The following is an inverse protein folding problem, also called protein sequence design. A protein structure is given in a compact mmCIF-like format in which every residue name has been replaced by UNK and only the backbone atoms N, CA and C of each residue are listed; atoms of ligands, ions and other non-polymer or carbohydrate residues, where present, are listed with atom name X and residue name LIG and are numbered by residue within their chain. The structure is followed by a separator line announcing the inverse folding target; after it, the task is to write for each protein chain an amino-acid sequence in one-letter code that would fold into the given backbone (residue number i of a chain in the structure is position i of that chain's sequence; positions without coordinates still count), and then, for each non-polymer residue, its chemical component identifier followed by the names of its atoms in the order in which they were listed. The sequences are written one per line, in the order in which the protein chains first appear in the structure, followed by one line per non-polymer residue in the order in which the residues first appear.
data_IF_928883955393
#
_entry.id   IF_928883955393
#
_cell.length_a   1.000
_cell.length_b   1.000
_cell.length_c   1.000
_cell.angle_alpha   90.00
_cell.angle_beta   90.00
_cell.angle_gamma   90.00
#
_symmetry.space_group_name_H-M   'P 1'
#
loop_
_entity.id
_entity.type
_entity.pdbx_description
1 polymer ?
#
# COMPACT_ATOMS: atom_id res chain seq x y z
N UNK A 1 -23.96 17.47 18.93
CA UNK A 1 -22.75 18.48 18.12
C UNK A 1 -23.60 18.89 16.99
N UNK A 2 -23.01 19.93 16.62
CA UNK A 2 -23.51 20.21 15.36
C UNK A 2 -22.26 19.72 14.21
N UNK A 3 -21.85 18.63 13.35
CA UNK A 3 -20.71 18.08 12.67
C UNK A 3 -20.77 19.33 11.73
N UNK A 4 -19.45 19.85 11.87
CA UNK A 4 -18.83 21.21 11.16
C UNK A 4 -18.39 20.35 9.89
N UNK A 5 -19.66 19.99 8.64
CA UNK A 5 -19.08 19.48 7.24
C UNK A 5 -18.33 20.65 6.72
N UNK A 6 -16.37 19.32 6.53
CA UNK A 6 -16.46 20.74 5.45
C UNK A 6 -16.93 21.28 4.59
N UNK A 7 -16.61 23.12 4.26
CA UNK A 7 -16.88 23.94 3.10
C UNK A 7 -16.86 23.68 2.01
N UNK A 8 -17.05 23.66 1.07
CA UNK A 8 -16.51 23.32 -0.31
C UNK A 8 -15.25 24.01 -0.87
N UNK A 9 -14.99 25.65 0.20
CA UNK A 9 -13.25 26.13 0.06
C UNK A 9 -12.82 25.28 0.74
N UNK A 10 -12.99 24.41 2.27
CA UNK A 10 -12.01 23.88 2.71
C UNK A 10 -11.87 22.20 1.47
N UNK A 11 -12.82 21.64 0.85
CA UNK A 11 -12.71 20.88 0.39
C UNK A 11 -10.91 20.88 -0.52
N UNK A 12 -11.73 22.21 -1.65
CA UNK A 12 -10.95 22.56 -2.67
C UNK A 12 -9.64 23.08 -1.90
N UNK A 13 -9.27 23.38 -0.84
CA UNK A 13 -8.01 23.73 -0.37
C UNK A 13 -7.48 22.41 -0.48
N UNK A 14 -7.88 21.18 0.53
CA UNK A 14 -7.22 19.96 0.31
C UNK A 14 -6.94 19.19 -0.99
N UNK A 15 -7.84 19.37 -1.73
CA UNK A 15 -7.00 18.93 -3.26
C UNK A 15 -6.02 19.67 -3.72
N UNK A 16 -5.95 21.33 -3.43
CA UNK A 16 -4.52 21.74 -3.66
C UNK A 16 -3.38 21.80 -2.95
N UNK A 17 -3.32 20.98 -1.62
CA UNK A 17 -2.39 20.76 -0.80
C UNK A 17 -1.34 20.13 -1.95
N UNK A 18 0.19 20.36 -1.35
CA UNK A 18 0.92 19.06 -1.46
C UNK A 18 0.86 17.96 -0.47
N UNK A 19 0.52 16.87 -1.34
CA UNK A 19 0.71 15.62 -0.40
C UNK A 19 1.47 14.47 -0.59
N UNK A 20 1.62 13.65 0.58
CA UNK A 20 2.43 12.36 0.56
C UNK A 20 2.01 11.22 0.67
N UNK A 21 1.85 10.15 0.33
CA UNK A 21 1.49 8.99 0.18
C UNK A 21 2.18 7.45 0.74
N UNK A 22 2.40 6.64 1.27
CA UNK A 22 3.12 6.42 1.95
C UNK A 22 2.93 5.15 2.06
N UNK A 23 1.54 4.80 1.78
CA UNK A 23 1.11 2.67 1.54
C UNK A 23 0.27 3.21 0.45
N UNK A 24 0.89 2.60 -0.48
CA UNK A 24 -0.07 2.52 -2.00
C UNK A 24 0.31 1.47 -2.37
N UNK A 25 -0.56 0.27 -3.19
CA UNK A 25 -0.34 -0.87 -3.84
C UNK A 25 -0.13 -0.32 -5.26
N UNK A 26 0.94 -0.84 -6.02
CA UNK A 26 0.17 -0.74 -7.43
C UNK A 26 -0.23 -1.37 -8.26
N UNK A 27 -0.59 -2.67 -8.05
CA UNK A 27 -1.48 -3.14 -8.34
C UNK A 27 -3.12 -2.45 -7.97
N UNK A 28 -3.11 -2.19 -7.00
CA UNK A 28 -4.51 -0.86 -6.35
C UNK A 28 -4.57 -0.21 -7.51
N UNK A 29 -3.92 0.41 -7.92
CA UNK A 29 -3.65 1.82 -8.91
C UNK A 29 -4.02 1.35 -10.09
N UNK A 30 -4.29 0.64 -10.53
CA UNK A 30 -4.84 0.04 -11.84
C UNK A 30 -6.25 0.41 -12.50
N UNK A 31 -6.57 1.37 -13.10
CA UNK A 31 -7.64 1.63 -13.40
C UNK A 31 -8.67 1.44 -14.41
N UNK A 32 -9.84 1.24 -14.15
CA UNK A 32 -10.84 -0.36 -15.02
C UNK A 32 -10.79 0.32 -16.12
N UNK A 33 -10.20 1.32 -16.80
CA UNK A 33 -10.13 1.54 -17.88
C UNK A 33 -9.05 0.99 -18.78
N UNK A 34 -8.33 0.85 -17.87
CA UNK A 34 -6.75 0.07 -18.57
C UNK A 34 -6.74 -1.18 -18.58
N UNK A 35 -7.43 -1.53 -17.34
CA UNK A 35 -8.16 -3.35 -17.68
C UNK A 35 -8.79 -3.51 -18.60
N UNK A 36 -9.37 -2.74 -18.70
CA UNK A 36 -10.75 -2.92 -19.90
C UNK A 36 -10.04 -3.38 -21.67
N UNK A 37 -8.47 -2.38 -21.49
CA UNK A 37 -8.08 -2.27 -22.46
C UNK A 37 -6.87 -3.47 -22.69
N UNK A 38 -6.84 -4.14 -21.73
CA UNK A 38 -5.96 -5.39 -21.47
C UNK A 38 -6.27 -6.05 -21.43
N UNK A 39 -7.48 -6.64 -21.23
CA UNK A 39 -8.32 -7.60 -21.58
C UNK A 39 -8.53 -8.29 -22.68
N UNK A 40 -9.13 -7.03 -23.43
CA UNK A 40 -9.52 -6.82 -24.85
C UNK A 40 -8.20 -6.77 -26.01
N UNK A 41 -7.41 -6.58 -25.62
CA UNK A 41 -6.09 -6.62 -26.00
C UNK A 41 -5.35 -8.34 -26.01
N UNK A 42 -5.51 -9.22 -24.82
CA UNK A 42 -5.25 -10.06 -24.61
C UNK A 42 -6.36 -11.49 -24.99
N UNK A 43 -7.13 -10.83 -25.72
CA UNK A 43 -8.38 -11.99 -25.84
C UNK A 43 -9.12 -12.60 -24.89
N UNK A 44 -8.93 -12.22 -23.22
CA UNK A 44 -8.84 -12.22 -22.23
C UNK A 44 -10.79 -11.88 -22.08
N UNK A 45 -11.64 -12.28 -21.42
CA UNK A 45 -13.08 -12.59 -21.09
C UNK A 45 -12.85 -11.64 -19.49
N UNK A 46 -13.42 -10.53 -19.49
CA UNK A 46 -13.26 -10.17 -18.34
C UNK A 46 -14.70 -11.59 -17.45
N UNK A 47 -13.83 -11.01 -15.91
CA UNK A 47 -14.47 -12.16 -15.00
C UNK A 47 -15.97 -11.33 -14.39
N UNK A 48 -16.16 -10.30 -14.59
CA UNK A 48 -17.09 -9.57 -14.21
C UNK A 48 -17.70 -8.53 -15.26
N UNK A 49 -18.91 -8.13 -15.23
CA UNK A 49 -18.85 -6.60 -15.77
C UNK A 49 -18.00 -5.41 -15.11
N UNK A 50 -17.57 -4.65 -16.02
CA UNK A 50 -16.40 -3.69 -15.53
C UNK A 50 -16.98 -2.98 -14.47
N UNK A 51 -18.45 -2.62 -14.17
CA UNK A 51 -19.00 -1.53 -13.12
C UNK A 51 -19.28 -2.46 -11.82
N UNK A 52 -19.10 -3.87 -12.19
CA UNK A 52 -19.01 -4.72 -10.79
C UNK A 52 -17.59 -5.28 -10.62
N UNK A 53 -16.63 -5.26 -11.03
CA UNK A 53 -15.42 -5.87 -11.05
C UNK A 53 -14.49 -5.47 -10.04
N UNK A 54 -14.95 -4.30 -8.90
CA UNK A 54 -14.50 -3.88 -7.73
C UNK A 54 -15.50 -3.82 -6.68
N UNK A 55 -16.22 -5.08 -6.66
CA UNK A 55 -17.56 -5.10 -5.98
C UNK A 55 -16.77 -6.48 -4.66
N UNK A 56 -16.49 -6.51 -3.93
CA UNK A 56 -16.21 -7.92 -3.13
C UNK A 56 -16.59 -8.26 -2.09
N UNK A 57 -17.19 -9.42 -1.68
CA UNK A 57 -17.90 -9.75 -0.68
C UNK A 57 -16.89 -10.17 0.56
N UNK A 58 -15.58 -10.54 0.25
CA UNK A 58 -14.47 -10.95 1.42
C UNK A 58 -12.84 -10.04 0.57
N UNK A 59 -12.16 -10.71 1.61
CA UNK A 59 -10.51 -10.72 1.05
C UNK A 59 -10.32 -11.57 -0.05
N UNK A 60 -10.68 -12.99 -0.11
CA UNK A 60 -10.86 -13.86 -1.06
C UNK A 60 -10.84 -13.24 -2.56
N UNK A 61 -11.82 -13.15 -2.19
CA UNK A 61 -12.90 -12.56 -3.41
C UNK A 61 -11.54 -11.11 -4.50
N UNK A 62 -11.47 -10.89 -3.26
CA UNK A 62 -10.86 -9.36 -3.47
C UNK A 62 -8.98 -9.50 -4.57
N UNK A 63 -8.67 -10.41 -3.67
CA UNK A 63 -7.11 -11.44 -3.78
C UNK A 63 -7.26 -12.26 -5.05
N UNK A 64 -8.40 -12.42 -5.48
CA UNK A 64 -8.68 -13.49 -7.10
C UNK A 64 -8.74 -12.48 -8.13
N UNK A 65 -9.67 -11.35 -7.37
CA UNK A 65 -9.66 -10.17 -8.69
C UNK A 65 -8.33 -9.52 -8.58
N UNK A 66 -7.79 -9.33 -8.07
CA UNK A 66 -6.35 -9.10 -7.69
C UNK A 66 -5.55 -9.62 -9.00
N UNK A 67 -5.33 -10.95 -8.40
CA UNK A 67 -4.58 -11.70 -9.26
C UNK A 67 -4.79 -11.52 -10.55
N UNK A 68 -5.86 -12.14 -10.85
CA UNK A 68 -6.50 -11.85 -12.42
C UNK A 68 -6.23 -10.64 -13.28
N UNK A 69 -6.28 -9.53 -12.37
CA UNK A 69 -5.74 -8.17 -13.41
C UNK A 69 -4.73 -8.15 -13.75
N UNK A 70 -3.70 -8.20 -12.58
CA UNK A 70 -2.00 -8.36 -12.74
C UNK A 70 -1.77 -9.67 -14.02
N UNK A 71 -2.57 -10.70 -14.07
CA UNK A 71 -2.40 -11.83 -15.14
C UNK A 71 -2.52 -11.55 -16.19
N UNK A 72 -3.39 -9.89 -16.75
CA UNK A 72 -3.66 -9.39 -17.84
C UNK A 72 -2.26 -8.97 -18.74
N UNK A 73 -1.61 -8.84 -17.32
CA UNK A 73 0.06 -8.41 -18.42
C UNK A 73 1.21 -9.20 -18.56
N UNK A 74 1.12 -8.90 -19.65
CA UNK A 74 2.28 -9.96 -20.16
C UNK A 74 3.64 -9.77 -20.68
N UNK A 75 3.38 -8.21 -20.51
CA UNK A 75 5.00 -7.17 -21.34
C UNK A 75 5.34 -6.11 -20.87
N UNK A 76 6.76 -5.56 -20.42
CA UNK A 76 7.55 -4.66 -19.97
C UNK A 76 6.61 -3.27 -20.99
N UNK A 77 6.34 -3.21 -22.18
CA UNK A 77 5.54 -1.91 -22.44
C UNK A 77 4.08 -1.75 -21.55
N UNK A 78 3.17 -2.52 -21.62
CA UNK A 78 1.90 -2.83 -20.54
C UNK A 78 2.44 -2.21 -19.21
N UNK A 79 3.81 -2.71 -18.80
CA UNK A 79 4.03 -2.21 -17.15
C UNK A 79 4.41 -0.72 -17.23
N UNK A 80 5.20 -0.49 -18.45
CA UNK A 80 5.26 0.98 -18.32
C UNK A 80 4.62 2.06 -18.56
N UNK A 81 3.21 1.86 -19.39
CA UNK A 81 2.11 1.99 -19.72
C UNK A 81 1.48 2.25 -18.10
N UNK A 82 1.22 1.07 -17.32
CA UNK A 82 0.64 1.09 -16.09
C UNK A 82 1.28 2.24 -15.57
N UNK A 83 2.81 2.53 -15.23
CA UNK A 83 3.53 3.01 -14.19
C UNK A 83 3.17 4.59 -14.88
N UNK A 84 3.47 5.10 -16.25
CA UNK A 84 2.87 6.42 -16.61
C UNK A 84 1.28 6.25 -16.24
N UNK A 85 0.69 6.02 -16.12
CA UNK A 85 -1.07 6.00 -15.23
C UNK A 85 -0.47 6.30 -14.00
N UNK A 86 -0.08 5.43 -13.23
CA UNK A 86 -0.06 5.82 -11.93
C UNK A 86 0.65 7.21 -11.79
N UNK A 87 1.89 7.53 -12.39
CA UNK A 87 2.63 8.78 -12.25
C UNK A 87 1.62 9.78 -12.91
N UNK A 88 0.52 9.90 -13.77
CA UNK A 88 -0.47 10.57 -14.05
C UNK A 88 -1.31 10.99 -12.74
N UNK A 89 -1.89 9.44 -12.38
CA UNK A 89 -2.58 9.96 -11.35
C UNK A 89 -2.24 10.45 -10.21
N UNK A 90 -0.72 10.51 -9.73
CA UNK A 90 -0.44 11.11 -8.05
C UNK A 90 -0.20 12.42 -8.61
N UNK A 91 0.04 12.96 -9.85
CA UNK A 91 0.36 14.30 -10.42
C UNK A 91 -1.26 15.26 -10.35
N UNK A 92 -2.18 14.35 -10.86
CA UNK A 92 -3.44 14.48 -10.63
C UNK A 92 -3.75 14.97 -9.16
N UNK A 93 -3.77 14.05 -8.63
CA UNK A 93 -3.94 14.36 -7.22
C UNK A 93 -3.07 15.53 -6.12
N UNK A 94 -1.98 16.08 -7.03
CA UNK A 94 -0.85 16.87 -5.93
C UNK A 94 -0.24 15.88 -4.98
N UNK A 95 0.29 14.52 -5.08
CA UNK A 95 0.75 14.05 -4.73
C UNK A 95 1.96 14.19 -5.42
N UNK A 96 3.21 14.32 -3.98
CA UNK A 96 4.33 14.93 -4.25
C UNK A 96 5.49 14.17 -3.93
N UNK A 97 5.26 13.23 -3.33
CA UNK A 97 5.89 12.31 -2.33
C UNK A 97 4.98 10.73 -2.56
N UNK A 98 5.50 9.42 -3.11
CA UNK A 98 4.67 8.36 -3.04
C UNK A 98 5.87 7.34 -2.91
N UNK A 99 5.43 6.21 -2.22
CA UNK A 99 6.04 5.27 -1.82
C UNK A 99 5.07 4.03 -2.22
N UNK A 100 5.67 3.19 -3.17
CA UNK A 100 4.01 2.70 -4.16
C UNK A 100 5.07 1.04 -3.20
N UNK A 101 4.55 0.13 -2.89
CA UNK A 101 4.17 -0.99 -2.14
C UNK A 101 3.81 -2.51 -4.04
N UNK A 102 4.30 -2.93 -4.01
CA UNK A 102 4.36 -4.24 -5.45
C UNK A 102 4.60 -5.78 -4.53
N UNK A 103 3.95 -6.49 -4.97
CA UNK A 103 4.15 -8.01 -4.95
C UNK A 103 4.12 -8.47 -5.91
N UNK A 104 5.41 -8.80 -6.68
CA UNK A 104 5.77 -9.80 -7.32
C UNK A 104 5.49 -11.03 -7.91
N UNK A 105 4.74 -11.55 -6.70
CA UNK A 105 3.87 -12.82 -6.81
C UNK A 105 2.87 -13.20 -7.43
N UNK A 106 1.74 -11.78 -7.52
CA UNK A 106 0.74 -11.70 -8.44
C UNK A 106 0.68 -11.68 -10.15
N UNK A 107 2.32 -11.42 -10.44
CA UNK A 107 1.95 -11.29 -11.97
C UNK A 107 3.27 -12.19 -12.34
N UNK A 108 2.58 -12.66 -13.70
CA UNK A 108 3.59 -13.62 -15.02
C UNK A 108 5.00 -13.42 -15.26
N UNK A 109 5.17 -12.24 -14.96
CA UNK A 109 6.26 -11.54 -15.64
C UNK A 109 7.72 -11.85 -14.78
N UNK A 110 8.84 -12.18 -15.22
CA UNK A 110 10.03 -12.02 -14.33
C UNK A 110 10.26 -10.60 -13.81
N UNK A 111 11.05 -10.67 -12.60
CA UNK A 111 11.71 -9.41 -11.93
C UNK A 111 12.20 -8.87 -12.56
N UNK A 112 12.96 -8.80 -13.44
CA UNK A 112 13.53 -7.68 -14.43
C UNK A 112 12.35 -7.09 -15.12
N UNK A 113 11.18 -8.17 -16.23
CA UNK A 113 10.44 -7.50 -16.85
C UNK A 113 9.39 -6.47 -16.00
N UNK A 114 9.48 -6.91 -14.78
CA UNK A 114 8.32 -6.22 -13.79
C UNK A 114 8.84 -5.01 -13.40
N UNK A 115 9.54 -5.32 -12.96
CA UNK A 115 9.84 -3.98 -11.60
C UNK A 115 11.30 -3.07 -12.69
N UNK A 116 12.17 -3.51 -13.13
CA UNK A 116 12.89 -2.25 -14.37
C UNK A 116 11.91 -0.90 -14.93
N UNK A 117 11.44 -1.42 -15.55
CA UNK A 117 9.92 -0.47 -16.39
C UNK A 117 9.89 0.51 -15.26
N UNK A 118 9.75 0.00 -14.25
CA UNK A 118 8.44 0.84 -12.94
C UNK A 118 9.83 1.91 -12.70
N UNK A 119 11.31 0.93 -12.09
CA UNK A 119 12.04 2.29 -11.35
C UNK A 119 12.49 3.06 -13.11
N UNK A 120 12.60 2.76 -14.20
CA UNK A 120 12.99 3.87 -15.16
C UNK A 120 11.71 4.62 -15.29
N UNK A 121 10.59 4.23 -15.09
CA UNK A 121 8.99 5.51 -15.21
C UNK A 121 9.21 6.05 -13.74
N UNK A 122 9.66 5.65 -12.73
CA UNK A 122 9.69 6.73 -11.55
C UNK A 122 10.76 7.52 -11.69
N UNK A 123 12.02 6.80 -12.39
CA UNK A 123 13.24 8.53 -11.91
C UNK A 123 13.20 9.12 -13.05
N UNK A 124 12.26 8.62 -14.50
CA UNK A 124 12.20 10.01 -15.25
C UNK A 124 10.89 10.93 -14.78
N UNK A 125 9.97 10.58 -13.76
CA UNK A 125 8.77 10.83 -13.23
C UNK A 125 9.25 11.91 -11.95
N UNK A 126 10.61 11.60 -11.59
CA UNK A 126 11.33 12.68 -10.62
C UNK A 126 12.26 14.09 -11.55
N UNK A 127 12.63 13.07 -12.50
CA UNK A 127 13.26 14.03 -13.67
C UNK A 127 12.65 15.19 -14.23
N UNK A 128 11.81 14.60 -14.56
CA UNK A 128 10.48 15.88 -15.43
C UNK A 128 9.33 16.14 -14.81
N UNK A 129 9.12 15.57 -13.40
CA UNK A 129 8.19 16.26 -12.98
C UNK A 129 8.30 16.83 -11.43
N UNK A 130 9.93 16.20 -10.65
CA UNK A 130 9.95 16.67 -9.30
C UNK A 130 9.34 15.79 -8.10
N UNK A 131 8.43 15.10 -9.00
CA UNK A 131 8.04 14.01 -7.63
C UNK A 131 8.91 12.97 -7.02
N UNK A 132 9.08 13.30 -6.35
CA UNK A 132 9.98 11.78 -5.34
C UNK A 132 8.96 10.16 -5.44
N UNK A 133 9.68 9.20 -6.14
CA UNK A 133 8.80 7.79 -6.00
C UNK A 133 9.94 6.88 -5.38
N UNK A 134 8.91 6.21 -4.52
CA UNK A 134 9.81 5.04 -4.01
C UNK A 134 8.72 3.63 -3.98
N UNK A 135 9.94 2.94 -4.91
CA UNK A 135 9.25 1.63 -4.78
C UNK A 135 9.69 0.10 -3.60
N UNK A 136 8.95 0.14 -3.27
CA UNK A 136 8.78 -1.54 -2.09
C UNK A 136 8.22 -2.65 -2.59
N UNK A 137 9.10 -3.17 -3.60
CA UNK A 137 8.93 -4.69 -3.18
C UNK A 137 8.46 -5.52 -2.09
N UNK A 138 7.24 -6.35 -2.35
CA UNK A 138 6.71 -6.55 -1.07
C UNK A 138 6.88 -8.74 -1.33
N UNK A 139 6.87 -9.17 -0.18
CA UNK A 139 6.39 -10.62 0.32
C UNK A 139 5.21 -11.19 0.84
N UNK A 140 4.57 -12.08 0.23
CA UNK A 140 3.34 -12.19 0.45
C UNK A 140 3.50 -13.22 1.70
N UNK A 141 2.66 -13.39 2.56
CA UNK A 141 2.94 -14.20 3.65
C UNK A 141 2.76 -15.33 3.36
N UNK A 142 2.24 -15.92 2.62
CA UNK A 142 1.63 -17.25 1.80
C UNK A 142 3.13 -17.91 1.31
N UNK A 143 4.04 -17.03 0.51
CA UNK A 143 5.51 -17.43 -0.13
C UNK A 143 5.88 -18.27 1.34
N UNK A 144 7.39 -18.19 0.92
CA UNK A 144 8.24 -19.12 1.18
C UNK A 144 9.88 -18.42 1.72
N UNK A 145 10.79 -18.53 2.44
CA UNK A 145 11.66 -18.22 3.04
C UNK A 145 12.68 -17.96 1.14
N UNK A 146 12.51 -19.13 0.64
CA UNK A 146 13.28 -19.18 -0.34
C UNK A 146 12.69 -17.66 -1.70
N UNK A 147 11.59 -17.37 -1.33
CA UNK A 147 11.13 -16.52 -2.58
C UNK A 147 11.50 -15.15 -1.77
N UNK A 148 11.31 -14.75 -0.79
CA UNK A 148 11.58 -13.76 0.12
C UNK A 148 13.35 -13.40 -0.62
N UNK A 149 13.80 -14.29 -0.14
CA UNK A 149 15.43 -14.80 -0.40
C UNK A 149 15.90 -14.35 -2.37
N UNK A 150 15.30 -14.95 -2.82
CA UNK A 150 15.37 -14.34 -4.20
C UNK A 150 14.96 -12.90 -4.23
N UNK A 151 14.30 -12.38 -4.03
CA UNK A 151 13.35 -11.43 -3.93
C UNK A 151 14.69 -10.25 -3.47
N UNK A 152 15.09 -9.93 -2.39
CA UNK A 152 15.75 -9.10 -1.33
C UNK A 152 17.41 -9.37 -2.72
N UNK A 153 17.68 -10.62 -2.68
CA UNK A 153 19.05 -10.44 -3.56
C UNK A 153 18.80 -10.13 -4.50
N UNK A 154 17.97 -9.74 -5.44
CA UNK A 154 17.39 -9.12 -7.00
C UNK A 154 17.01 -7.66 -6.57
N UNK A 155 16.65 -7.41 -5.36
CA UNK A 155 16.65 -5.77 -4.54
C UNK A 155 18.30 -5.28 -4.47
N UNK A 156 18.91 -5.86 -4.09
CA UNK A 156 20.74 -5.68 -3.54
C UNK A 156 21.49 -5.76 -4.93
N UNK A 157 21.05 -6.50 -5.90
CA UNK A 157 21.98 -6.66 -7.01
C UNK A 157 21.35 -5.96 -8.20
N UNK A 158 20.50 -5.32 -8.25
CA UNK A 158 19.52 -3.99 -9.18
C UNK A 158 19.69 -2.86 -8.38
N UNK A 159 20.37 -2.53 -7.44
CA UNK A 159 20.21 -0.89 -6.53
C UNK A 159 20.05 0.56 -7.47
N UNK A 160 19.31 0.83 -7.09
CA UNK A 160 17.94 2.23 -8.21
C UNK A 160 17.98 2.93 -7.07
N UNK A 161 18.04 4.36 -7.03
CA UNK A 161 17.92 5.54 -6.49
C UNK A 161 16.35 5.63 -6.10
N UNK A 162 15.13 4.56 -6.91
CA UNK A 162 13.66 5.04 -6.66
C UNK A 162 13.67 3.06 -5.59
N UNK A 163 14.33 1.99 -5.52
CA UNK A 163 13.77 1.13 -4.82
C UNK A 163 14.87 1.96 -3.42
N UNK A 164 13.17 1.59 -2.72
CA UNK A 164 13.41 2.61 -0.84
C UNK A 164 13.35 1.54 -0.39
N UNK A 165 12.88 0.51 -0.43
CA UNK A 165 12.42 -0.47 0.56
C UNK A 165 11.94 -2.14 0.46
N UNK A 166 12.04 -2.45 1.07
CA UNK A 166 11.39 -4.15 1.27
C UNK A 166 10.41 -3.92 2.07
N UNK A 167 9.27 -4.80 1.60
CA UNK A 167 8.20 -4.66 2.47
C UNK A 167 7.39 -6.67 2.50
N UNK A 168 6.14 -6.83 3.25
CA UNK A 168 5.76 -8.02 3.41
C UNK A 168 3.89 -7.24 3.78
N UNK A 169 2.83 -8.26 2.66
CA UNK A 169 1.63 -8.27 3.10
C UNK A 169 0.87 -9.74 3.43
N UNK A 170 -0.25 -9.51 2.57
CA UNK A 170 -1.47 -11.15 2.65
C UNK A 170 -1.91 -10.64 3.96
N UNK A 171 -2.55 -12.05 4.22
CA UNK A 171 -3.20 -12.12 5.57
C UNK A 171 -2.55 -12.50 6.08
N UNK A 172 -2.83 -12.35 7.49
CA UNK A 172 -1.97 -12.51 8.74
C UNK A 172 -2.88 -13.64 9.72
N UNK A 173 -3.91 -13.98 8.62
CA UNK A 173 -4.96 -14.82 9.50
C UNK A 173 -4.12 -16.30 9.40
N UNK A 174 -4.33 -17.22 10.98
CA UNK A 174 -3.24 -18.73 10.99
C UNK A 174 -1.77 -17.98 11.66
N UNK A 175 -1.45 -16.95 11.98
CA UNK A 175 -0.30 -16.65 12.43
C UNK A 175 0.27 -15.65 11.59
N UNK A 176 1.17 -14.83 11.87
CA UNK A 176 1.86 -13.32 11.12
C UNK A 176 3.01 -14.20 10.12
N UNK A 177 3.43 -15.30 10.41
CA UNK A 177 4.83 -16.27 10.05
C UNK A 177 5.79 -15.22 9.42
N UNK A 178 6.08 -14.42 10.42
CA UNK A 178 6.77 -13.63 9.95
C UNK A 178 8.45 -13.92 10.16
N UNK A 179 8.42 -15.33 11.07
CA UNK A 179 9.51 -15.85 11.64
C UNK A 179 9.88 -16.39 10.72
N UNK A 180 9.85 -16.96 9.31
CA UNK A 180 10.27 -17.57 8.29
C UNK A 180 10.93 -16.59 7.40
N UNK A 181 10.53 -15.07 6.88
CA UNK A 181 11.18 -14.35 6.95
C UNK A 181 12.33 -13.13 7.25
N UNK A 182 12.63 -13.71 8.77
CA UNK A 182 13.90 -12.82 9.31
C UNK A 182 15.13 -12.76 8.67
N UNK A 183 15.35 -13.48 8.14
CA UNK A 183 16.81 -14.01 6.90
C UNK A 183 16.36 -12.97 6.01
N UNK A 184 15.52 -12.88 5.11
CA UNK A 184 15.34 -11.73 3.97
C UNK A 184 15.49 -10.29 4.73
N UNK A 185 14.19 -10.21 5.43
CA UNK A 185 14.50 -8.55 5.99
C UNK A 185 15.68 -8.00 6.74
N UNK A 186 16.03 -8.82 7.36
CA UNK A 186 17.89 -8.36 8.01
C UNK A 186 18.66 -8.29 6.91
N UNK A 187 18.78 -8.77 5.67
CA UNK A 187 19.05 -8.74 4.71
C UNK A 187 19.11 -7.47 3.74
N UNK A 188 17.41 -7.38 3.48
CA UNK A 188 17.80 -6.11 2.93
C UNK A 188 17.63 -4.76 3.81
N UNK A 189 17.55 -4.98 5.10
CA UNK A 189 17.92 -3.52 6.38
C UNK A 189 19.67 -3.77 6.07
N UNK A 190 20.42 -4.13 6.03
CA UNK A 190 21.90 -4.59 5.88
C UNK A 190 22.26 -3.85 4.70
N UNK A 191 21.57 -3.96 3.72
CA UNK A 191 21.83 -3.53 2.51
C UNK A 191 21.27 -1.69 2.22
N UNK A 192 20.76 -1.62 3.30
CA UNK A 192 20.15 0.12 3.32
C UNK A 192 18.47 0.36 2.95
N UNK A 193 17.91 -1.03 2.32
CA UNK A 193 16.32 -0.85 2.16
C UNK A 193 15.54 -0.29 3.97
N UNK A 194 14.41 0.94 3.60
CA UNK A 194 13.56 1.00 4.27
C UNK A 194 12.69 -0.74 4.69
N UNK A 195 12.42 -0.92 5.98
CA UNK A 195 11.69 -1.96 5.86
C UNK A 195 10.21 -1.69 6.45
N UNK A 196 9.35 -2.35 5.95
CA UNK A 196 8.02 -1.90 6.31
C UNK A 196 7.35 -3.18 6.44
N UNK A 197 5.94 -3.27 6.51
CA UNK A 197 5.48 -4.71 6.97
C UNK A 197 3.66 -4.22 7.22
N UNK A 198 2.55 -4.90 6.51
CA UNK A 198 1.31 -4.82 7.06
C UNK A 198 1.15 -6.10 8.03
N UNK A 199 0.38 -5.32 9.29
CA UNK A 199 0.79 -6.10 10.82
C UNK A 199 -0.31 -5.49 11.65
N UNK A 200 -1.26 -6.16 12.06
CA UNK A 200 -2.05 -5.35 12.98
C UNK A 200 -3.47 -5.17 12.23
N UNK A 201 -3.72 -5.54 11.10
CA UNK A 201 -4.79 -5.50 10.37
C UNK A 201 -5.61 -6.46 10.34
N UNK A 202 -5.51 -8.01 9.82
CA UNK A 202 -6.12 -8.89 9.95
C UNK A 202 -5.41 -9.72 10.95
N UNK A 203 -4.55 -9.38 11.91
CA UNK A 203 -4.23 -10.17 12.97
C UNK A 203 -4.52 -8.89 14.21
N UNK A 204 -4.19 -9.39 15.49
CA UNK A 204 -4.40 -8.67 16.61
C UNK A 204 -3.03 -8.25 16.48
N UNK A 205 -2.80 -7.24 17.93
CA UNK A 205 -1.08 -6.71 18.61
C UNK A 205 -0.39 -7.53 18.50
N UNK A 206 -0.20 -9.08 18.13
CA UNK A 206 0.87 -9.63 18.17
C UNK A 206 1.40 -10.06 16.81
N UNK A 207 0.59 -9.39 15.78
CA UNK A 207 1.33 -9.32 14.36
C UNK A 207 2.05 -8.07 14.34
N UNK A 208 1.70 -6.99 15.32
CA UNK A 208 3.26 -5.68 15.44
C UNK A 208 3.58 -5.97 16.23
N UNK A 209 3.52 -7.09 16.76
CA UNK A 209 5.13 -7.05 17.89
C UNK A 209 6.07 -8.21 17.13
N UNK A 210 5.27 -9.04 16.57
CA UNK A 210 6.16 -9.71 15.69
C UNK A 210 6.95 -9.11 14.07
N UNK A 211 5.92 -8.12 13.87
CA UNK A 211 6.85 -7.60 12.73
C UNK A 211 8.24 -6.04 13.54
N UNK A 212 8.08 -5.50 14.24
CA UNK A 212 8.49 -5.17 15.32
C UNK A 212 9.69 -5.71 16.04
N UNK A 213 9.56 -6.83 16.88
CA UNK A 213 10.71 -7.45 17.04
C UNK A 213 11.38 -8.85 15.98
N UNK A 214 11.14 -9.13 14.90
CA UNK A 214 11.47 -9.86 14.01
C UNK A 214 11.63 -9.65 12.80
N UNK A 215 10.80 -8.38 12.08
CA UNK A 215 11.40 -8.08 11.03
C UNK A 215 12.43 -6.87 10.95
N UNK A 216 12.36 -6.42 12.29
CA UNK A 216 12.85 -5.30 12.85
C UNK A 216 12.62 -3.74 11.79
N UNK A 217 11.37 -3.90 11.48
CA UNK A 217 10.42 -3.00 10.72
C UNK A 217 10.75 -1.02 11.12
N UNK A 218 10.83 -0.43 10.05
CA UNK A 218 11.14 1.17 10.50
C UNK A 218 9.71 1.75 10.61
N UNK A 219 8.62 0.83 10.27
CA UNK A 219 7.37 1.51 10.47
C UNK A 219 6.16 0.58 10.00
N UNK A 220 4.98 1.07 10.06
CA UNK A 220 4.08 -0.31 9.85
C UNK A 220 3.24 0.22 8.86
N UNK A 221 2.12 -0.87 8.26
CA UNK A 221 1.69 -0.87 7.43
C UNK A 221 0.66 -0.94 8.48
N UNK A 222 -0.60 -0.10 8.43
CA UNK A 222 -1.73 -0.39 8.70
C UNK A 222 -1.58 0.17 10.23
N UNK A 223 -1.25 -1.33 11.32
CA UNK A 223 -1.00 -0.91 12.57
C UNK A 223 -2.13 -0.23 13.48
N UNK A 224 -2.91 -0.65 12.80
CA UNK A 224 -4.79 0.08 13.62
C UNK A 224 -4.86 -0.78 14.44
N UNK A 225 -4.94 -2.63 14.68
CA UNK A 225 -5.15 -3.15 15.84
C UNK A 225 -3.98 -2.80 16.87
N UNK A 226 -3.13 -2.13 17.07
CA UNK A 226 -2.52 -2.23 17.98
C UNK A 226 -3.53 -1.16 19.48
N UNK A 227 -4.45 -0.64 19.08
CA UNK A 227 -5.00 0.13 20.49
C UNK A 227 -6.14 -1.39 21.12
N UNK A 228 -5.78 -2.52 20.52
CA UNK A 228 -5.62 -3.72 21.32
C UNK A 228 -5.45 -3.70 22.87
N UNK A 229 -3.93 -3.36 22.62
CA UNK A 229 -3.01 -3.31 23.44
C UNK A 229 -2.49 -2.36 24.22
N UNK A 230 -2.61 -1.55 25.53
CA UNK A 230 -2.42 -0.51 25.55
C UNK A 230 -0.83 -0.26 25.95
N UNK A 231 -0.02 -1.63 26.17
CA UNK A 231 1.58 -1.28 26.22
C UNK A 231 2.44 -1.50 25.26
N UNK A 232 1.97 -2.09 24.01
CA UNK A 232 2.01 -1.98 22.49
C UNK A 232 1.97 -0.18 22.22
N UNK A 233 1.03 0.26 22.38
CA UNK A 233 0.69 1.91 22.09
C UNK A 233 1.46 2.39 22.87
N UNK A 234 1.85 2.31 23.92
CA UNK A 234 3.12 2.75 24.91
C UNK A 234 4.57 2.93 24.15
N UNK A 235 4.58 1.59 23.46
CA UNK A 235 5.84 1.27 23.25
C UNK A 235 5.99 1.99 21.69
N UNK A 236 4.83 1.99 20.98
CA UNK A 236 5.38 2.57 19.64
C UNK A 236 5.00 3.99 19.40
N UNK A 237 4.80 4.83 20.55
CA UNK A 237 4.87 5.87 20.82
C UNK A 237 6.12 6.38 21.32
N UNK A 238 6.59 5.74 22.27
CA UNK A 238 7.89 5.56 22.84
C UNK A 238 9.21 5.77 22.22
N UNK A 239 8.75 4.77 21.15
CA UNK A 239 9.83 4.08 19.86
C UNK A 239 9.98 5.27 19.11
N UNK A 240 9.00 5.85 18.46
CA UNK A 240 8.10 6.70 17.60
C UNK A 240 8.08 6.26 16.06
N UNK A 241 7.53 5.02 15.95
CA UNK A 241 7.14 3.55 15.01
C UNK A 241 6.42 4.34 14.31
N UNK A 242 5.92 5.10 13.15
CA UNK A 242 5.14 5.49 11.75
C UNK A 242 4.07 4.32 11.45
N UNK A 243 2.85 4.43 11.60
CA UNK A 243 1.67 3.67 11.45
C UNK A 243 1.09 4.43 10.27
N UNK A 244 0.99 3.65 8.74
CA UNK A 244 0.67 4.07 7.03
C UNK A 244 -0.65 3.69 7.52
N UNK A 245 -1.73 4.24 7.94
CA UNK A 245 -3.56 4.43 8.05
C UNK A 245 -4.11 4.90 7.03
N UNK A 246 -4.68 3.41 6.89
CA UNK A 246 -5.85 3.47 5.86
C UNK A 246 -7.38 3.19 5.63
N UNK A 247 -7.86 4.41 6.62
CA UNK A 247 -9.05 4.28 7.06
C UNK A 247 -10.02 4.29 6.47
N UNK A 248 -10.37 4.04 4.91
CA UNK A 248 -11.20 3.63 4.09
C UNK A 248 -11.20 2.10 3.89
N UNK A 249 -9.92 1.54 3.93
CA UNK A 249 -9.83 0.35 3.45
C UNK A 249 -9.89 -0.15 4.89
N UNK A 250 -9.40 0.41 5.77
CA UNK A 250 -9.83 -0.67 6.80
C UNK A 250 -11.47 -0.59 7.36
N UNK A 251 -12.24 0.18 7.11
CA UNK A 251 -13.30 0.25 6.92
C UNK A 251 -13.98 -0.37 6.03
N UNK A 252 -13.98 -1.16 5.02
CA UNK A 252 -13.79 -1.92 4.17
C UNK A 252 -13.96 -3.45 4.63
N UNK A 253 -12.50 -3.91 5.21
CA UNK A 253 -11.99 -4.71 5.78
C UNK A 253 -12.50 -5.06 7.25
N UNK A 254 -12.78 -4.36 8.13
CA UNK A 254 -12.15 -4.53 9.44
C UNK A 254 -13.21 -4.20 10.34
N UNK A 255 -14.13 -2.64 10.23
CA UNK A 255 -14.72 -1.43 10.79
C UNK A 255 -15.96 -1.42 10.15
N UNK A 256 -17.37 -1.12 10.83
CA UNK A 256 -18.18 -0.94 10.36
C UNK A 256 -18.64 0.23 9.51
N UNK A 257 -17.82 1.22 10.53
CA UNK A 257 -17.78 2.85 9.95
C UNK A 257 -16.62 3.66 10.48
N UNK A 258 -16.29 4.89 9.84
CA UNK A 258 -15.32 5.59 10.62
C UNK A 258 -14.98 6.06 11.74
N UNK A 259 -16.44 6.14 12.80
CA UNK A 259 -16.82 5.92 13.91
C UNK A 259 -16.01 5.00 14.93
N UNK A 260 -16.11 3.86 14.04
CA UNK A 260 -15.65 2.15 15.20
C UNK A 260 -13.84 2.28 14.77
N UNK A 261 -13.62 3.17 13.65
CA UNK A 261 -12.17 3.08 13.28
C UNK A 261 -11.00 3.98 14.32
N UNK A 262 -10.20 2.98 15.09
CA UNK A 262 -9.58 3.89 15.99
C UNK A 262 -8.27 4.48 15.68
N UNK A 263 -8.25 5.12 14.24
CA UNK A 263 -7.39 6.43 14.78
C UNK A 263 -7.16 7.64 15.72
N UNK A 264 -8.30 8.33 15.96
CA UNK A 264 -8.65 9.12 17.02
C UNK A 264 -7.87 8.35 18.10
N UNK A 265 -7.86 7.29 18.75
CA UNK A 265 -7.18 6.60 19.66
C UNK A 265 -5.82 6.58 20.04
N UNK A 266 -5.38 6.33 18.40
CA UNK A 266 -3.65 6.10 18.13
C UNK A 266 -3.06 7.58 18.16
N UNK A 267 -4.15 8.82 17.56
CA UNK A 267 -3.56 10.00 17.64
C UNK A 267 -2.91 10.52 18.98
N UNK A 268 -4.52 10.30 19.92
CA UNK A 268 -4.30 10.58 21.19
C UNK A 268 -3.39 10.21 22.30
N UNK A 269 -3.29 9.07 21.82
CA UNK A 269 -1.36 8.18 22.25
C UNK A 269 -0.60 8.50 21.94
N UNK A 270 -0.62 9.62 20.82
CA UNK A 270 0.68 9.99 20.25
C UNK A 270 1.60 9.60 19.49
N UNK A 271 0.99 8.55 18.76
CA UNK A 271 1.17 8.06 17.75
C UNK A 271 1.60 8.89 16.60
N UNK A 272 2.39 8.71 15.65
CA UNK A 272 3.19 9.05 13.91
C UNK A 272 1.79 8.36 13.46
N UNK A 273 1.11 8.86 12.77
CA UNK A 273 -0.24 8.18 12.03
C UNK A 273 -0.29 9.05 10.34
N UNK A 274 0.67 8.43 9.31
CA UNK A 274 -0.01 8.93 7.81
C UNK A 274 -1.33 8.60 7.47
N UNK A 275 -1.96 8.97 6.38
CA UNK A 275 -3.04 8.33 5.65
C UNK A 275 -2.94 8.32 4.59
N UNK A 276 -3.46 7.49 4.13
CA UNK A 276 -3.02 6.76 2.67
C UNK A 276 -4.41 5.96 2.33
N UNK A 277 -4.60 5.89 0.81
CA UNK A 277 -5.35 5.22 0.29
C UNK A 277 -5.51 3.73 -0.22
N UNK A 278 -4.25 2.78 0.15
CA UNK A 278 -3.91 1.54 0.27
C UNK A 278 -4.50 1.06 -1.28
N UNK A 279 -5.37 0.66 -2.04
CA UNK A 279 -5.84 0.54 -3.24
C UNK A 279 -6.66 1.17 -4.06
N UNK A 280 -6.26 2.21 -4.31
CA UNK A 280 -7.33 3.58 -4.61
C UNK A 280 -8.58 3.59 -5.63
N UNK A 281 -8.23 2.71 -6.66
CA UNK A 281 -8.88 2.22 -7.76
C UNK A 281 -9.78 1.38 -7.92
N UNK A 282 -9.70 0.73 -6.52
CA UNK A 282 -9.79 -1.17 -6.09
C UNK A 282 -11.15 -0.23 -4.93
N UNK A 283 -10.96 0.30 -4.68
CA UNK A 283 -11.66 1.38 -3.40
C UNK A 283 -12.76 2.02 -3.85
N UNK A 284 -12.65 2.81 -5.10
CA UNK A 284 -13.16 3.99 -5.62
C UNK A 284 -13.15 5.36 -4.58
N UNK A 285 -11.26 5.50 -4.55
CA UNK A 285 -11.23 6.63 -3.51
C UNK A 285 -10.11 7.36 -4.22
N UNK A 286 -9.83 8.44 -3.78
CA UNK A 286 -8.12 9.31 -3.99
C UNK A 286 -8.03 9.83 -2.70
N UNK A 287 -6.24 10.13 -2.44
CA UNK A 287 -6.01 10.51 -0.96
C UNK A 287 -6.62 12.32 -0.55
N UNK A 288 -7.17 12.62 -2.15
CA UNK A 288 -7.80 13.97 -0.97
C UNK A 288 -9.36 13.81 -0.60
N UNK A 289 -10.20 13.00 -0.98
CA UNK A 289 -10.94 12.37 -1.12
C UNK A 289 -10.79 11.45 0.22
N UNK A 290 -9.92 10.80 0.55
CA UNK A 290 -9.52 10.67 2.03
C UNK A 290 -9.06 10.95 3.16
N UNK A 291 -8.54 11.95 2.88
CA UNK A 291 -8.27 13.52 3.85
C UNK A 291 -9.40 14.43 4.33
N UNK A 292 -10.47 14.36 3.39
CA UNK A 292 -11.54 15.23 3.27
C UNK A 292 -12.35 14.25 4.00
N UNK A 293 -12.44 13.16 4.01
CA UNK A 293 -13.39 11.98 5.02
C UNK A 293 -13.13 11.87 6.20
N UNK A 294 -11.68 11.73 6.31
CA UNK A 294 -10.82 11.82 7.57
C UNK A 294 -11.18 12.91 8.69
N UNK A 295 -10.94 13.82 8.11
CA UNK A 295 -10.78 15.50 8.47
C UNK A 295 -12.63 15.80 8.87
N UNK A 296 -13.15 15.08 7.89
CA UNK A 296 -15.10 15.29 8.38
C UNK A 296 -15.60 14.03 9.67
N UNK A 297 -14.71 13.29 9.72
CA UNK A 297 -15.16 11.80 10.74
C UNK A 297 -14.90 12.31 12.01
N UNK A 298 -13.69 12.77 12.13
CA UNK A 298 -12.70 13.17 13.09
C UNK A 298 -12.63 14.82 13.73
N UNK A 299 -13.39 15.65 12.87
CA UNK A 299 -13.19 16.87 13.34
C UNK A 299 -11.98 17.05 13.31
N UNK A 300 -11.22 17.11 12.40
CA UNK A 300 -9.31 17.56 12.67
C UNK A 300 -9.74 18.81 11.67
#
# INVERSE_FOLDING_TARGET
MTSMRLSEPQRSAVKMLPKVELHLHYEGCIQLESIETLARSGDQPMIRRTKDLYSFNDLEEFLSTLDWICNLVDSEHQIKTLSQSLVNYLRGHNIVCAEIIINPSHWRLSLDSLLLPILAEFARAESQFGITLGLLPSIGRHQKNADAMQLVDWCVSNSHPNLRGFSIDGSERGGSRTDQFISAFKKAKESGLGITAHAGESSGPQGVVAALDQLGVDRLDHGVRAVEDPALMSRLAAEGIPLNVCVSSNCHNLYSSYDQHPLPQLLAKGLICTINTDDPAMLDIDLSSELVAVAYAYDL
#
